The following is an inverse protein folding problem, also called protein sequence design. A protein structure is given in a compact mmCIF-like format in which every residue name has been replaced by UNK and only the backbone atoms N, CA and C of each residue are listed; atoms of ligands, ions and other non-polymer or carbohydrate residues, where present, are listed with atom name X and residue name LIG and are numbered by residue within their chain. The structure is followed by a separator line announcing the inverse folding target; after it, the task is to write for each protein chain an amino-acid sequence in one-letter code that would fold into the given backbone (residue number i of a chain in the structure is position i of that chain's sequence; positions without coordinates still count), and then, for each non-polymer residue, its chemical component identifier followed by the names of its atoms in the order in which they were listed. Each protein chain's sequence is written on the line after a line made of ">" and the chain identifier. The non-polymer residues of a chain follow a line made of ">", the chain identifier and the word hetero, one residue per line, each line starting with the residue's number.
data_IF_973090983997
#
_entry.id   IF_973090983997
#
_cell.length_a   1.000
_cell.length_b   1.000
_cell.length_c   1.000
_cell.angle_alpha   90.00
_cell.angle_beta   90.00
_cell.angle_gamma   90.00
#
_symmetry.space_group_name_H-M   'P 1'
#
loop_
_entity.id
_entity.type
_entity.pdbx_description
1 polymer ?
#
# COMPACT_ATOMS: atom_id res chain seq x y z
N UNK A 1 1.50 9.34 -38.41
CA UNK A 1 1.49 10.32 -37.55
C UNK A 1 0.81 10.36 -36.60
N UNK A 2 -0.56 9.72 -36.79
CA UNK A 2 -1.57 9.50 -35.82
C UNK A 2 -1.54 8.05 -35.31
N UNK A 3 -0.74 7.09 -35.62
CA UNK A 3 -0.46 5.91 -34.83
C UNK A 3 0.46 5.95 -33.68
N UNK A 4 1.23 7.13 -33.48
CA UNK A 4 2.83 7.40 -33.05
C UNK A 4 1.85 7.73 -31.73
N UNK A 5 1.15 8.95 -32.01
CA UNK A 5 0.86 9.61 -30.85
C UNK A 5 -0.53 9.04 -30.24
N UNK A 6 -0.67 7.91 -30.70
CA UNK A 6 -1.95 6.76 -29.68
C UNK A 6 -1.44 6.15 -28.93
N UNK A 7 -0.07 5.27 -29.34
CA UNK A 7 1.34 4.48 -28.26
C UNK A 7 1.74 5.52 -27.13
N UNK A 8 2.36 7.16 -27.95
CA UNK A 8 2.69 8.17 -26.83
C UNK A 8 1.63 8.33 -25.85
N UNK A 9 0.01 8.62 -26.02
CA UNK A 9 -0.82 8.95 -25.16
C UNK A 9 -0.85 7.52 -24.38
N UNK A 10 -0.91 6.19 -24.54
CA UNK A 10 -1.06 4.89 -23.99
C UNK A 10 -0.06 4.94 -22.96
N UNK A 11 0.97 5.18 -23.22
CA UNK A 11 2.24 4.84 -22.54
C UNK A 11 2.21 5.90 -21.28
N UNK A 12 1.67 6.68 -21.01
CA UNK A 12 1.36 7.94 -20.74
C UNK A 12 0.62 8.54 -19.60
N UNK A 13 -0.40 7.33 -19.87
CA UNK A 13 -1.46 7.16 -19.27
C UNK A 13 -0.91 5.37 -18.34
N UNK A 14 -0.17 5.05 -18.53
CA UNK A 14 0.14 3.85 -17.90
C UNK A 14 1.20 4.62 -16.49
N UNK A 15 2.46 5.27 -16.99
CA UNK A 15 3.24 5.96 -15.75
C UNK A 15 2.48 6.86 -14.77
N UNK A 16 0.74 7.28 -14.83
CA UNK A 16 0.09 8.14 -13.67
C UNK A 16 -0.86 7.43 -13.02
N UNK A 17 -0.87 6.03 -12.98
CA UNK A 17 -1.28 5.14 -11.93
C UNK A 17 -0.17 5.32 -10.71
N UNK A 18 -0.33 6.23 -9.41
CA UNK A 18 0.16 6.64 -8.46
C UNK A 18 0.84 5.45 -7.92
N UNK A 19 2.47 5.22 -7.91
CA UNK A 19 3.58 4.66 -7.52
C UNK A 19 3.22 3.90 -6.24
N UNK A 20 2.14 3.26 -5.52
CA UNK A 20 1.81 2.72 -4.36
C UNK A 20 2.38 1.18 -4.78
N UNK A 21 2.50 0.96 -3.19
CA UNK A 21 2.93 -0.65 -2.94
C UNK A 21 1.81 -1.09 -3.14
N UNK A 22 1.58 -2.08 -3.39
CA UNK A 22 0.58 -3.56 -3.65
C UNK A 22 0.64 -4.53 -2.75
N UNK A 23 0.36 -5.14 -2.12
CA UNK A 23 0.09 -6.22 -1.40
C UNK A 23 -0.05 -7.61 -2.33
N UNK A 24 1.31 -8.30 -1.99
CA UNK A 24 1.80 -9.35 -3.03
C UNK A 24 2.98 -8.57 -3.69
N UNK A 25 3.25 -7.56 -3.58
CA UNK A 25 4.39 -7.42 -4.36
C UNK A 25 5.65 -7.63 -3.51
N UNK A 26 6.94 -7.90 -4.48
CA UNK A 26 8.11 -8.58 -4.06
C UNK A 26 9.12 -6.92 -3.26
N UNK A 27 9.98 -7.24 -2.71
CA UNK A 27 10.72 -6.20 -1.64
C UNK A 27 11.33 -5.47 -2.97
N UNK A 28 11.60 -5.59 -4.25
CA UNK A 28 12.70 -4.95 -5.15
C UNK A 28 11.33 -4.36 -5.77
N UNK A 29 9.79 -4.47 -6.10
CA UNK A 29 8.79 -3.85 -6.48
C UNK A 29 8.76 -2.38 -5.71
N UNK A 30 8.82 -3.17 -4.25
CA UNK A 30 8.54 -1.59 -3.38
C UNK A 30 9.40 -1.08 -3.52
N UNK A 31 10.55 -1.46 -3.32
CA UNK A 31 11.85 -0.76 -3.48
C UNK A 31 11.83 0.25 -4.60
N UNK A 32 10.95 -0.08 -5.64
CA UNK A 32 11.27 0.54 -7.49
C UNK A 32 10.00 1.62 -6.56
N UNK A 33 9.59 1.63 -5.80
CA UNK A 33 8.29 2.80 -5.35
C UNK A 33 8.62 3.90 -4.56
N UNK A 34 9.73 3.18 -3.33
CA UNK A 34 9.79 4.18 -2.42
C UNK A 34 11.16 4.01 -2.28
N UNK A 35 12.17 4.19 -2.95
CA UNK A 35 13.59 3.21 -2.60
C UNK A 35 13.79 2.50 -1.51
N UNK A 36 15.16 2.65 -0.86
CA UNK A 36 15.37 1.44 0.14
C UNK A 36 14.78 1.81 1.49
N UNK A 37 14.70 0.90 2.30
CA UNK A 37 13.91 0.83 3.89
C UNK A 37 14.83 2.11 4.19
N UNK A 38 14.04 3.21 5.18
CA UNK A 38 14.85 3.88 5.80
C UNK A 38 14.67 3.17 7.53
N UNK A 39 14.16 1.53 7.70
CA UNK A 39 14.43 1.14 8.75
C UNK A 39 14.08 -0.39 8.06
N UNK A 40 15.64 -1.24 7.71
CA UNK A 40 15.46 -2.61 7.13
C UNK A 40 15.20 -3.63 8.67
N UNK A 41 13.95 -3.96 8.42
CA UNK A 41 14.08 -5.21 9.54
C UNK A 41 14.51 -6.15 9.43
N UNK A 42 14.94 -7.28 10.05
CA UNK A 42 15.10 -8.68 10.03
C UNK A 42 13.84 -9.67 10.13
N UNK A 43 13.93 -11.02 9.18
CA UNK A 43 13.45 -12.09 9.81
C UNK A 43 13.62 -12.05 11.46
N UNK A 44 11.68 -12.37 11.89
CA UNK A 44 11.20 -13.27 12.72
C UNK A 44 11.12 -14.16 13.02
N UNK A 45 10.78 -14.64 14.16
CA UNK A 45 10.49 -16.07 14.20
C UNK A 45 10.02 -17.19 13.29
N UNK A 46 8.64 -16.01 12.55
CA UNK A 46 7.26 -16.65 11.43
C UNK A 46 8.25 -16.40 10.33
N UNK A 47 9.65 -15.43 10.55
CA UNK A 47 10.45 -15.31 9.02
C UNK A 47 9.11 -14.05 8.60
N UNK A 48 8.69 -13.28 8.83
CA UNK A 48 7.72 -12.12 8.52
C UNK A 48 9.47 -10.68 8.85
N UNK A 49 9.73 -10.47 7.42
CA UNK A 49 10.87 -9.39 7.62
C UNK A 49 9.53 -8.10 7.76
N UNK A 50 9.72 -6.81 8.79
CA UNK A 50 9.42 -5.48 8.57
C UNK A 50 9.96 -4.28 8.13
N UNK A 51 9.56 -3.87 7.17
CA UNK A 51 10.79 -3.17 6.83
C UNK A 51 9.58 -1.13 6.55
N UNK A 52 10.43 -0.49 7.40
CA UNK A 52 9.95 0.93 7.41
C UNK A 52 10.39 1.73 5.97
N UNK A 53 9.14 2.41 4.93
CA UNK A 53 9.61 3.30 3.98
C UNK A 53 9.16 4.53 4.31
N UNK A 54 9.60 5.64 4.06
CA UNK A 54 9.63 7.01 3.56
C UNK A 54 8.78 6.93 1.86
N UNK A 55 7.88 7.68 1.51
CA UNK A 55 7.69 7.51 0.13
C UNK A 55 8.20 8.98 -0.35
N UNK A 56 8.71 9.25 -1.76
CA UNK A 56 8.99 10.38 -2.30
C UNK A 56 9.54 11.75 -1.79
N UNK A 57 7.70 12.31 -1.62
CA UNK A 57 7.88 13.19 -1.02
C UNK A 57 8.08 13.46 0.40
N UNK A 58 8.73 12.63 1.30
CA UNK A 58 8.57 12.44 2.52
C UNK A 58 7.30 12.57 3.45
N UNK A 59 6.29 12.65 3.09
CA UNK A 59 5.10 13.05 3.75
C UNK A 59 4.33 12.15 4.56
N UNK A 60 4.67 10.61 3.65
CA UNK A 60 3.74 9.31 4.62
C UNK A 60 5.32 8.53 5.29
N UNK A 61 4.79 7.65 6.27
CA UNK A 61 5.40 6.31 6.17
C UNK A 61 4.91 4.98 5.85
N UNK A 62 5.47 4.40 5.05
CA UNK A 62 4.69 3.18 4.48
C UNK A 62 6.19 2.28 5.69
N UNK A 63 5.24 1.02 5.82
CA UNK A 63 5.62 -0.06 6.71
C UNK A 63 4.80 -1.05 6.30
N UNK A 64 5.89 -2.41 5.35
CA UNK A 64 5.48 -3.08 5.08
C UNK A 64 6.35 -4.61 5.38
N UNK A 65 5.57 -5.75 5.59
CA UNK A 65 6.04 -6.56 5.99
C UNK A 65 5.73 -7.59 5.19
N UNK A 66 7.41 -8.48 4.55
CA UNK A 66 6.83 -9.64 3.78
C UNK A 66 7.19 -11.02 3.83
N UNK A 67 6.49 -11.68 4.22
CA UNK A 67 6.48 -13.26 3.88
C UNK A 67 7.16 -14.07 2.58
N UNK A 68 8.32 -14.90 2.72
CA UNK A 68 8.63 -15.78 1.20
C UNK A 68 8.82 -14.56 0.33
N UNK A 69 9.30 -13.09 0.58
CA UNK A 69 9.66 -12.06 -0.21
C UNK A 69 8.27 -11.55 -1.25
N UNK A 70 7.28 -11.40 -0.68
CA UNK A 70 6.15 -10.81 -0.79
C UNK A 70 5.17 -10.17 0.32
N UNK A 71 4.59 -8.79 0.14
CA UNK A 71 4.29 -7.99 0.85
C UNK A 71 2.50 -8.57 1.35
N UNK A 72 2.75 -8.73 2.81
CA UNK A 72 1.48 -9.41 3.35
C UNK A 72 0.17 -8.51 4.08
N UNK A 73 1.31 -7.51 4.76
CA UNK A 73 0.44 -6.62 5.30
C UNK A 73 1.27 -5.10 5.31
N UNK A 74 0.84 -3.92 4.61
CA UNK A 74 0.89 -2.66 4.24
C UNK A 74 0.20 -1.62 5.39
N UNK A 75 1.09 -0.76 6.03
CA UNK A 75 0.30 0.63 6.94
C UNK A 75 0.88 1.79 6.53
N UNK A 76 -0.01 2.79 6.86
CA UNK A 76 0.19 3.86 5.79
C UNK A 76 -0.17 5.02 7.03
N UNK A 77 0.79 5.96 7.04
CA UNK A 77 0.90 6.95 8.26
C UNK A 77 1.28 8.38 7.50
N UNK A 78 0.48 9.80 7.72
CA UNK A 78 1.70 11.11 7.74
C UNK A 78 2.43 11.04 8.51
N UNK A 79 3.90 11.72 8.37
CA UNK A 79 4.64 12.17 9.11
C UNK A 79 4.38 13.26 10.13
N UNK A 80 3.48 13.63 9.78
CA UNK A 80 3.10 15.07 10.31
C UNK A 80 2.17 14.50 11.68
N UNK A 81 1.50 13.22 11.51
CA UNK A 81 0.50 12.59 12.37
C UNK A 81 -0.53 13.18 12.68
N UNK A 82 -1.20 13.63 11.48
CA UNK A 82 -2.05 14.37 10.80
C UNK A 82 -2.95 12.65 10.74
N UNK A 83 -4.47 12.83 10.68
CA UNK A 83 -5.08 11.86 10.23
C UNK A 83 -4.88 11.55 8.51
N UNK A 84 -5.42 10.70 7.83
CA UNK A 84 -5.69 10.51 6.51
C UNK A 84 -7.00 10.83 6.32
N UNK A 85 -7.01 11.86 5.36
CA UNK A 85 -7.90 12.36 4.72
C UNK A 85 -8.87 11.04 3.48
N UNK A 86 -9.78 11.44 3.34
CA UNK A 86 -10.45 10.27 2.62
C UNK A 86 -9.97 9.81 1.02
N UNK A 87 -10.02 11.17 0.93
CA UNK A 87 -9.04 11.32 -0.57
C UNK A 87 -7.53 10.75 -0.70
N UNK A 88 -6.54 10.25 0.73
CA UNK A 88 -5.18 9.71 0.63
C UNK A 88 -5.75 7.85 0.98
N UNK A 89 -7.53 8.06 1.96
CA UNK A 89 -7.70 6.87 2.23
C UNK A 89 -7.82 6.05 0.93
N UNK A 90 -8.67 6.77 0.01
CA UNK A 90 -8.87 5.90 -1.35
C UNK A 90 -7.95 5.99 -2.31
N UNK A 91 -6.61 6.66 -2.29
CA UNK A 91 -5.43 6.48 -2.85
C UNK A 91 -5.00 5.21 -2.23
N UNK A 92 -4.98 4.81 -1.05
CA UNK A 92 -3.59 3.84 -0.83
C UNK A 92 -4.64 2.46 -0.60
N UNK A 93 -5.64 2.60 -0.23
CA UNK A 93 -6.89 1.24 -0.98
C UNK A 93 -6.66 1.26 -2.02
N UNK A 94 -7.01 2.08 -3.29
CA UNK A 94 -6.32 1.99 -4.59
C UNK A 94 -5.92 1.43 -4.79
N UNK A 95 -4.47 2.03 -4.56
CA UNK A 95 -3.21 1.17 -4.90
C UNK A 95 -3.20 -0.45 -4.39
N UNK A 96 -3.70 -0.92 -3.41
CA UNK A 96 -3.97 -2.21 -3.04
C UNK A 96 -5.28 -3.09 -3.62
N UNK A 97 -5.69 -2.59 -4.18
CA UNK A 97 -6.81 -3.32 -4.86
C UNK A 97 -6.80 -4.04 -5.97
N UNK A 98 -5.60 -4.37 -6.04
CA UNK A 98 -5.43 -5.90 -7.49
C UNK A 98 -6.40 -5.73 -8.21
N UNK A 99 -7.13 -4.39 -8.46
CA UNK A 99 -7.51 -4.13 -9.92
C UNK A 99 -9.91 -4.33 -9.09
N UNK A 100 -9.60 -4.87 -7.75
CA UNK A 100 -10.82 -5.51 -7.18
C UNK A 100 -11.37 -4.19 -6.52
N UNK A 101 -12.74 -3.97 -5.95
CA UNK A 101 -13.61 -3.06 -5.53
C UNK A 101 -12.99 -3.20 -3.79
N UNK A 102 -13.09 -2.26 -3.50
CA UNK A 102 -13.10 -1.93 -2.06
C UNK A 102 -14.77 -2.20 -1.33
N UNK A 103 -15.33 -2.86 -0.34
CA UNK A 103 -16.66 -2.45 -0.10
C UNK A 103 -16.38 -2.42 1.48
N UNK A 104 -17.17 -1.37 1.91
CA UNK A 104 -17.42 -1.28 3.57
C UNK A 104 -17.41 -2.58 4.19
N UNK A 105 -17.17 -2.85 5.47
CA UNK A 105 -17.63 -4.65 6.10
C UNK A 105 -18.94 -4.03 6.20
N UNK A 106 -19.88 -5.29 5.83
CA UNK A 106 -20.96 -5.27 6.31
C UNK A 106 -21.18 -5.53 7.77
N UNK A 107 -19.91 -6.67 8.11
CA UNK A 107 -19.80 -7.28 9.37
C UNK A 107 -19.20 -6.25 10.84
N UNK A 108 -18.81 -5.32 10.10
CA UNK A 108 -17.84 -4.11 11.30
C UNK A 108 -16.77 -4.86 12.25
N UNK A 109 -16.39 -5.64 11.31
CA UNK A 109 -14.98 -6.01 11.55
C UNK A 109 -13.98 -5.42 11.22
N UNK A 110 -13.96 -4.77 10.06
CA UNK A 110 -12.95 -4.29 9.20
C UNK A 110 -13.79 -2.84 9.13
N UNK A 111 -12.76 -1.74 8.46
CA UNK A 111 -13.69 -0.70 8.17
C UNK A 111 -13.71 -1.23 6.54
N UNK A 112 -12.90 -1.90 5.25
CA UNK A 112 -13.02 -1.98 4.39
C UNK A 112 -12.41 -3.76 4.57
N UNK A 113 -13.45 -4.50 3.20
CA UNK A 113 -13.29 -6.09 3.04
C UNK A 113 -12.99 -5.75 1.36
N UNK A 114 -12.34 -6.46 0.37
CA UNK A 114 -11.69 -6.32 -1.06
C UNK A 114 -12.63 -7.17 -1.11
N UNK A 115 -13.63 -6.93 -2.76
CA UNK A 115 -14.26 -7.56 -3.27
C UNK A 115 -14.24 -9.11 -3.79
N UNK A 116 -12.86 -9.36 -3.27
CA UNK A 116 -12.29 -10.49 -3.49
C UNK A 116 -12.09 -11.87 -2.38
N UNK A 117 -12.23 -11.08 -0.80
CA UNK A 117 -11.86 -11.32 0.12
C UNK A 117 -10.78 -11.74 0.58
N UNK A 118 -10.14 -11.42 -0.22
CA UNK A 118 -8.26 -11.80 0.34
C UNK A 118 -7.67 -10.37 0.70
N UNK A 119 -8.20 -9.27 1.19
CA UNK A 119 -7.67 -8.26 1.32
C UNK A 119 -8.46 -7.86 3.15
N UNK A 120 -8.08 -7.47 3.42
CA UNK A 120 -9.03 -6.12 4.84
C UNK A 120 -8.25 -5.06 4.94
N UNK A 121 -9.11 -3.92 5.08
CA UNK A 121 -8.19 -2.85 5.88
C UNK A 121 -8.90 -1.98 6.67
N UNK A 122 -8.51 -1.44 7.98
CA UNK A 122 -8.93 -0.53 8.99
C UNK A 122 -7.94 0.25 9.35
N UNK A 123 -8.56 1.30 10.44
CA UNK A 123 -7.68 2.55 9.86
C UNK A 123 -7.30 2.12 11.71
N UNK A 124 -6.37 2.39 12.63
CA UNK A 124 -6.35 2.37 14.37
C UNK A 124 -4.88 3.54 14.61
N UNK A 125 -4.72 3.57 15.76
CA UNK A 125 -3.89 4.52 16.15
C UNK A 125 -2.78 3.72 16.52
N UNK A 126 -1.05 3.58 15.88
CA UNK A 126 -0.12 2.93 16.07
C UNK A 126 0.85 3.48 16.17
N UNK A 127 1.53 3.47 17.64
CA UNK A 127 2.82 4.25 18.55
C UNK A 127 2.07 6.19 18.28
N UNK A 128 0.67 6.09 18.81
CA UNK A 128 0.27 7.59 18.89
C UNK A 128 -0.03 7.77 17.51
N UNK A 129 -0.15 7.82 16.08
CA UNK A 129 0.29 8.01 14.98
C UNK A 129 -1.36 7.04 14.40
N UNK A 130 -2.42 8.29 13.94
CA UNK A 130 -3.62 7.62 13.03
C UNK A 130 -2.75 6.77 11.41
N UNK A 131 -3.31 5.68 11.59
CA UNK A 131 -2.24 4.84 10.59
C UNK A 131 -3.55 4.03 9.76
N UNK A 132 -3.40 3.74 8.65
CA UNK A 132 -4.14 2.80 7.49
C UNK A 132 -3.67 1.54 7.67
N UNK A 133 -4.08 0.66 8.06
CA UNK A 133 -3.42 -0.91 7.37
C UNK A 133 -4.72 -1.64 6.83
N UNK A 134 -3.51 -2.64 5.90
CA UNK A 134 -4.05 -3.42 4.37
C UNK A 134 -3.19 -4.60 4.96
N UNK A 135 -4.35 -5.68 4.92
CA UNK A 135 -3.68 -7.09 5.29
C UNK A 135 -4.31 -7.72 4.25
N UNK A 136 -3.72 -8.39 3.47
CA UNK A 136 -4.02 -9.50 3.26
C UNK A 136 -4.48 -11.23 3.62
N UNK A 137 -5.66 -11.62 3.52
CA UNK A 137 -6.17 -12.56 3.52
C UNK A 137 -5.70 -14.36 3.11
N UNK A 138 -5.60 -15.11 3.53
CA UNK A 138 -4.89 -16.52 2.98
C UNK A 138 -6.14 -17.58 3.44
#
# INVERSE_FOLDING_TARGET
>A
MKRILILAAALVIALSYHAFARLGQTEDQVNALFGKPVDPGKPDSDGITTNMYKNPTGEYIAVVQFLKGHSITESYARVDRRKLSEKELSIFLQGNSAGKEWKKDPGGRFAWERSDHHASAWCETIAGRPTLLIRARY
#
